data_IF_052469725945
#
_entry.id   IF_052469725945
#
_cell.length_a   1.000
_cell.length_b   1.000
_cell.length_c   1.000
_cell.angle_alpha   90.00
_cell.angle_beta   90.00
_cell.angle_gamma   90.00
#
_symmetry.space_group_name_H-M   'P 1'
#
loop_
_entity.id
_entity.type
_entity.pdbx_description
1 polymer ?
#
# COMPACT_ATOMS: atom_id res chain seq x y z
N UNK A 1 -9.19 5.83 -6.47
CA UNK A 1 -9.65 6.25 -7.46
C UNK A 1 -7.76 6.27 -8.07
N UNK A 2 -7.04 6.76 -7.91
CA UNK A 2 -5.83 6.56 -8.60
C UNK A 2 -5.06 5.05 -9.11
N UNK A 3 -5.31 4.40 -7.95
CA UNK A 3 -4.56 3.21 -8.23
C UNK A 3 -5.87 2.29 -9.22
N UNK A 4 -6.47 2.28 -9.58
CA UNK A 4 -7.52 1.84 -10.47
C UNK A 4 -7.33 2.56 -12.12
N UNK A 5 -7.32 4.02 -12.13
CA UNK A 5 -7.04 4.74 -13.08
C UNK A 5 -5.52 4.23 -13.61
N UNK A 6 -4.73 4.60 -12.83
CA UNK A 6 -3.18 3.64 -13.43
C UNK A 6 -3.23 2.58 -13.88
N UNK A 7 -3.44 1.61 -13.50
CA UNK A 7 -3.71 0.16 -13.55
C UNK A 7 -4.15 0.17 -15.45
N UNK A 8 -5.36 0.79 -15.01
CA UNK A 8 -6.04 0.67 -16.30
C UNK A 8 -5.80 1.45 -17.64
N UNK A 9 -5.47 2.78 -16.93
CA UNK A 9 -4.43 3.15 -18.32
C UNK A 9 -3.37 3.00 -18.86
N UNK A 10 -2.26 2.36 -18.32
CA UNK A 10 -0.95 1.97 -18.37
C UNK A 10 -1.18 0.27 -19.20
N UNK A 11 -2.49 -0.05 -18.50
CA UNK A 11 -2.48 -1.66 -19.25
C UNK A 11 -3.25 -1.53 -20.56
N UNK A 12 -4.51 -0.62 -20.82
CA UNK A 12 -5.01 -0.06 -21.68
C UNK A 12 -3.94 0.41 -23.03
N UNK A 13 -2.99 1.39 -22.98
CA UNK A 13 -1.73 2.06 -23.61
C UNK A 13 -0.85 1.09 -24.10
N UNK A 14 -0.49 0.07 -23.21
CA UNK A 14 0.66 -0.97 -23.36
C UNK A 14 0.84 -1.98 -23.50
N UNK A 15 -0.55 -2.59 -23.00
CA UNK A 15 -0.84 -4.45 -23.51
C UNK A 15 0.42 -5.12 -22.82
N UNK A 16 1.44 -4.36 -21.85
CA UNK A 16 2.37 -5.22 -21.25
C UNK A 16 2.24 -5.33 -19.41
N UNK A 17 1.91 -6.60 -19.04
CA UNK A 17 2.19 -6.72 -17.49
C UNK A 17 3.19 -5.96 -16.91
N UNK A 18 4.23 -6.26 -17.94
CA UNK A 18 6.17 -5.47 -17.26
C UNK A 18 5.70 -3.88 -16.71
N UNK A 19 4.75 -3.20 -17.62
CA UNK A 19 4.54 -1.85 -18.01
C UNK A 19 3.91 -1.79 -16.13
N UNK A 20 2.72 -2.46 -15.92
CA UNK A 20 2.06 -2.60 -15.08
C UNK A 20 3.28 -2.46 -13.58
N UNK A 21 4.06 -3.20 -13.98
CA UNK A 21 4.72 -3.51 -12.95
C UNK A 21 5.99 -2.15 -12.57
N UNK A 22 6.03 -1.61 -13.69
CA UNK A 22 7.46 -0.15 -13.75
C UNK A 22 6.47 0.90 -13.40
N UNK A 23 5.13 1.30 -13.06
CA UNK A 23 4.31 1.68 -13.15
C UNK A 23 3.78 2.16 -11.85
N UNK A 24 3.57 0.30 -11.12
CA UNK A 24 3.58 0.45 -9.41
C UNK A 24 4.65 0.42 -8.70
N UNK A 25 6.32 0.48 -9.75
CA UNK A 25 7.28 0.54 -8.61
C UNK A 25 7.36 1.99 -9.10
N UNK A 26 7.13 2.84 -10.30
CA UNK A 26 7.30 4.14 -10.05
C UNK A 26 6.57 4.84 -9.01
N UNK A 27 5.36 4.72 -8.68
CA UNK A 27 4.48 5.31 -7.60
C UNK A 27 5.15 4.99 -6.58
N UNK A 28 5.68 3.21 -6.12
CA UNK A 28 5.80 2.98 -4.92
C UNK A 28 7.84 4.09 -4.52
N UNK A 29 8.23 3.54 -5.69
CA UNK A 29 9.64 3.83 -4.96
C UNK A 29 9.86 5.90 -4.46
N UNK A 30 9.31 6.86 -4.95
CA UNK A 30 8.91 7.88 -3.80
C UNK A 30 8.92 8.02 -2.80
N UNK A 31 8.07 6.69 -2.45
CA UNK A 31 7.39 6.89 -0.94
C UNK A 31 8.46 6.02 0.00
N UNK A 32 9.34 5.05 -0.49
CA UNK A 32 10.49 4.91 0.29
C UNK A 32 11.38 5.74 0.58
N UNK A 33 11.80 6.60 -0.52
CA UNK A 33 12.73 7.90 -0.45
C UNK A 33 12.41 8.77 0.22
N UNK A 34 11.40 9.37 -0.04
CA UNK A 34 10.59 11.04 0.58
C UNK A 34 9.48 10.57 1.82
N UNK A 35 9.55 9.00 2.31
CA UNK A 35 8.49 8.85 3.67
C UNK A 35 9.64 9.70 4.66
N UNK A 36 11.08 8.76 4.67
CA UNK A 36 11.97 9.50 5.30
C UNK A 36 11.92 11.24 5.86
N UNK A 37 12.69 11.06 4.41
CA UNK A 37 12.55 12.62 4.40
C UNK A 37 11.28 13.75 4.73
N UNK A 38 9.97 13.24 4.10
CA UNK A 38 8.11 14.00 4.40
C UNK A 38 8.31 14.27 6.24
N UNK A 39 8.70 12.66 6.83
CA UNK A 39 8.69 12.92 8.53
C UNK A 39 9.36 13.84 8.82
N UNK A 40 11.10 14.22 7.94
CA UNK A 40 11.90 15.66 8.63
C UNK A 40 11.28 16.58 8.34
N UNK A 41 10.85 17.02 7.05
CA UNK A 41 10.31 18.11 6.59
C UNK A 41 8.91 18.39 7.49
N UNK A 42 7.88 18.01 7.91
CA UNK A 42 6.52 18.29 8.97
C UNK A 42 6.88 18.58 10.14
N UNK A 43 8.51 18.27 10.58
CA UNK A 43 8.53 18.72 12.05
C UNK A 43 9.18 19.78 12.09
N UNK A 44 9.84 20.35 10.95
CA UNK A 44 10.12 22.18 10.10
C UNK A 44 9.33 23.19 10.09
N UNK A 45 8.40 22.27 9.45
CA UNK A 45 7.11 23.40 8.61
C UNK A 45 5.91 23.31 9.20
N UNK A 46 4.95 24.31 9.15
CA UNK A 46 3.48 24.36 9.39
C UNK A 46 2.73 22.99 8.80
N UNK A 47 2.65 21.70 9.30
CA UNK A 47 1.72 20.48 9.26
C UNK A 47 0.51 21.07 8.27
N UNK A 48 -0.37 21.73 8.57
CA UNK A 48 -1.45 22.69 7.80
C UNK A 48 -1.33 22.90 6.58
N UNK A 49 -0.26 23.93 6.52
CA UNK A 49 0.78 24.13 5.23
C UNK A 49 0.81 23.56 4.68
N UNK A 50 1.78 22.49 4.58
CA UNK A 50 2.79 21.17 3.91
C UNK A 50 1.85 20.39 3.33
N UNK A 51 0.91 20.21 4.05
CA UNK A 51 -0.71 19.81 3.36
C UNK A 51 -1.12 19.63 2.08
N UNK A 52 -1.54 21.77 2.50
CA UNK A 52 -1.75 22.17 1.48
C UNK A 52 -1.45 22.63 0.14
N UNK A 53 0.44 22.72 0.22
CA UNK A 53 1.16 22.37 -0.70
C UNK A 53 0.83 21.17 -1.22
N UNK A 54 0.58 20.14 -0.47
CA UNK A 54 0.96 18.88 -0.99
C UNK A 54 -0.20 18.58 -1.89
N UNK A 55 -1.72 18.83 -1.44
CA UNK A 55 -2.87 18.72 -2.54
C UNK A 55 -2.91 19.48 -3.76
N UNK A 56 -2.37 20.86 -3.54
CA UNK A 56 -1.93 21.55 -4.67
C UNK A 56 -1.11 20.78 -5.87
N UNK A 57 0.05 20.18 -5.10
CA UNK A 57 0.84 18.90 -6.26
C UNK A 57 0.05 18.04 -6.85
N UNK A 58 -1.01 17.50 -5.58
CA UNK A 58 -2.07 16.51 -6.40
C UNK A 58 -2.98 16.88 -7.28
N UNK A 59 -3.65 18.49 -7.18
CA UNK A 59 -4.51 19.02 -8.13
C UNK A 59 -3.24 18.97 -9.49
N UNK A 60 -2.22 19.59 -9.37
CA UNK A 60 -1.41 20.05 -10.73
C UNK A 60 -0.95 18.53 -11.39
N UNK A 61 -0.55 17.46 -10.77
CA UNK A 61 -0.53 16.05 -11.49
C UNK A 61 -1.50 15.51 -11.72
N UNK A 62 -3.09 15.86 -11.43
CA UNK A 62 -3.81 15.11 -11.96
C UNK A 62 -4.37 15.62 -13.46
N UNK A 63 -4.26 17.29 -13.14
CA UNK A 63 -4.34 18.02 -14.00
C UNK A 63 -3.64 17.91 -15.65
N UNK A 64 -2.55 18.22 -15.57
CA UNK A 64 -1.30 17.76 -16.24
C UNK A 64 -2.01 16.11 -16.88
N UNK A 65 -2.33 15.07 -16.09
CA UNK A 65 -2.60 14.35 -16.55
C UNK A 65 -3.84 14.03 -17.37
N UNK A 66 -4.55 15.24 -17.04
CA UNK A 66 -6.34 14.85 -17.40
C UNK A 66 -6.03 15.85 -18.92
N UNK A 67 -5.35 16.92 -18.35
CA UNK A 67 -4.91 17.71 -20.47
C UNK A 67 -4.22 16.45 -21.31
N UNK A 68 -3.25 16.11 -20.75
CA UNK A 68 -2.64 15.01 -21.60
C UNK A 68 -3.22 14.30 -22.30
N UNK A 69 -4.45 13.63 -21.49
CA UNK A 69 -5.27 12.55 -21.93
C UNK A 69 -6.58 12.81 -22.81
N UNK A 70 -6.84 13.97 -22.53
CA UNK A 70 -8.30 14.35 -22.92
C UNK A 70 -7.64 15.23 -24.58
N UNK A 71 -6.54 15.28 -24.35
CA UNK A 71 -5.70 15.55 -25.37
C UNK A 71 -5.15 15.03 -26.89
N UNK A 72 -5.26 13.72 -26.34
CA UNK A 72 -4.82 12.87 -27.78
C UNK A 72 -3.20 12.79 -27.36
N UNK A 73 -2.70 13.54 -26.74
CA UNK A 73 -0.83 13.45 -26.58
C UNK A 73 -0.59 12.58 -25.70
N UNK A 74 -1.16 11.41 -25.65
CA UNK A 74 -0.58 10.68 -24.82
C UNK A 74 0.93 10.03 -24.97
N UNK A 75 1.80 9.88 -23.88
CA UNK A 75 3.08 9.31 -23.96
C UNK A 75 3.54 8.09 -22.76
N UNK A 76 3.16 7.07 -23.05
CA UNK A 76 3.87 5.97 -21.87
C UNK A 76 4.61 6.37 -20.79
N UNK A 77 5.69 7.72 -21.06
CA UNK A 77 7.31 7.84 -20.31
C UNK A 77 6.55 9.09 -19.63
N UNK A 78 6.06 9.80 -20.00
CA UNK A 78 4.73 10.70 -19.47
C UNK A 78 4.31 10.40 -18.75
N UNK A 79 3.06 9.33 -18.71
CA UNK A 79 2.27 8.94 -17.86
C UNK A 79 3.00 8.47 -16.66
N UNK A 80 3.89 7.37 -16.76
CA UNK A 80 4.98 7.04 -16.01
C UNK A 80 5.61 7.85 -14.88
N UNK A 81 6.12 9.19 -15.64
CA UNK A 81 6.60 9.78 -15.14
C UNK A 81 5.87 10.76 -14.10
N UNK A 82 4.50 11.27 -14.47
CA UNK A 82 3.00 11.92 -13.79
C UNK A 82 2.73 10.83 -12.50
N UNK A 83 3.03 9.62 -12.42
CA UNK A 83 2.32 8.49 -11.79
C UNK A 83 3.85 8.32 -10.69
N UNK A 84 5.22 8.31 -10.87
CA UNK A 84 6.09 8.53 -10.00
C UNK A 84 6.19 10.50 -9.06
N UNK A 85 5.39 10.84 -9.97
CA UNK A 85 5.07 12.40 -9.06
C UNK A 85 3.98 12.37 -8.53
N UNK A 86 2.97 11.48 -8.59
CA UNK A 86 2.07 11.63 -7.82
C UNK A 86 1.97 10.39 -6.72
N UNK A 87 3.37 9.27 -7.00
CA UNK A 87 3.71 8.58 -5.46
C UNK A 87 4.78 9.68 -4.58
N UNK A 88 5.10 10.96 -5.34
CA UNK A 88 5.98 12.10 -4.21
C UNK A 88 4.78 12.49 -3.21
N UNK A 89 3.56 13.03 -3.97
CA UNK A 89 2.66 13.67 -3.68
C UNK A 89 1.91 13.25 -2.21
N UNK A 90 1.52 11.77 -2.55
CA UNK A 90 1.13 10.77 -1.96
C UNK A 90 2.07 10.20 -0.59
N UNK A 91 3.27 10.38 -0.55
CA UNK A 91 4.31 10.45 0.59
C UNK A 91 4.19 11.47 1.26
N UNK A 92 4.13 12.67 0.82
CA UNK A 92 4.24 13.59 1.86
C UNK A 92 2.84 13.79 2.36
N UNK A 93 1.50 13.61 1.81
CA UNK A 93 0.12 13.73 2.14
C UNK A 93 -0.19 12.75 3.40
N UNK A 94 0.09 11.46 3.20
CA UNK A 94 0.35 10.14 4.18
C UNK A 94 0.73 10.93 5.72
N UNK A 95 2.33 11.46 5.14
CA UNK A 95 2.85 11.44 6.78
C UNK A 95 2.44 12.77 7.11
N UNK A 96 2.47 13.77 6.62
CA UNK A 96 2.02 14.55 6.67
C UNK A 96 0.51 15.00 8.04
N UNK A 97 -0.63 14.41 7.33
CA UNK A 97 -1.85 13.97 7.37
C UNK A 97 -1.86 13.06 8.75
N UNK A 98 -0.84 12.25 9.14
CA UNK A 98 -0.93 11.38 10.35
C UNK A 98 -0.40 12.38 11.15
N UNK A 99 0.70 12.87 11.13
CA UNK A 99 1.13 14.14 12.12
C UNK A 99 0.23 14.88 12.89
N UNK A 100 -0.42 15.90 11.48
CA UNK A 100 -1.78 16.88 11.88
C UNK A 100 -2.99 16.29 12.61
N UNK A 101 -2.96 15.27 12.56
CA UNK A 101 -4.42 14.53 12.65
C UNK A 101 -4.29 14.19 14.67
N UNK A 102 -2.57 14.14 15.08
CA UNK A 102 -2.47 14.15 16.22
C UNK A 102 -2.05 15.77 16.65
N UNK A 103 -2.14 16.77 15.82
CA UNK A 103 -1.89 17.80 16.24
C UNK A 103 -3.36 18.46 16.76
N UNK A 104 -4.41 17.37 15.67
CA UNK A 104 -6.03 18.26 16.02
C UNK A 104 -6.61 17.54 17.26
N UNK A 105 -6.28 16.35 17.11
CA UNK A 105 -6.98 15.40 18.50
C UNK A 105 -6.26 15.96 19.78
N UNK A 106 -4.80 16.21 19.70
CA UNK A 106 -4.18 15.87 21.00
C UNK A 106 -3.78 14.80 21.12
N UNK A 107 -2.34 14.46 22.01
CA UNK A 107 -1.98 13.38 21.90
C UNK A 107 -2.68 12.49 22.55
N UNK A 108 -3.94 12.73 24.07
CA UNK A 108 -4.47 11.81 24.87
C UNK A 108 -5.71 11.15 23.83
N UNK A 109 -5.49 11.60 22.75
CA UNK A 109 -7.15 10.92 21.64
C UNK A 109 -6.50 10.52 20.39
N UNK A 110 -4.62 10.62 20.13
CA UNK A 110 -4.09 10.36 18.91
C UNK A 110 -4.45 8.98 18.34
N UNK A 111 -4.27 7.74 19.62
CA UNK A 111 -4.85 6.71 18.79
C UNK A 111 -6.43 6.82 18.03
N UNK A 112 -7.58 7.14 18.96
CA UNK A 112 -8.76 7.63 18.33
C UNK A 112 -8.68 8.22 16.67
N UNK A 113 -8.22 9.35 16.58
CA UNK A 113 -7.93 9.81 15.77
C UNK A 113 -6.87 9.25 14.08
N UNK A 114 -6.19 9.02 14.47
CA UNK A 114 -5.53 7.61 13.71
C UNK A 114 -6.54 6.79 13.15
N UNK A 115 -6.87 6.00 14.24
CA UNK A 115 -8.01 4.67 13.97
C UNK A 115 -8.95 5.20 12.57
N UNK A 116 -9.62 6.69 13.23
CA UNK A 116 -10.61 7.45 12.10
C UNK A 116 -10.15 7.48 10.56
N UNK A 117 -8.92 8.00 11.08
CA UNK A 117 -8.34 8.30 9.72
C UNK A 117 -8.21 7.10 8.62
N UNK A 118 -8.07 6.10 9.37
CA UNK A 118 -7.18 4.78 8.68
C UNK A 118 -8.86 4.07 8.11
N UNK A 119 -9.86 4.39 9.09
CA UNK A 119 -11.05 4.17 8.13
C UNK A 119 -11.56 4.59 7.61
N UNK A 120 -11.48 5.96 7.70
CA UNK A 120 -12.41 7.06 6.68
C UNK A 120 -11.01 6.83 5.26
N UNK A 121 -9.92 6.31 5.07
CA UNK A 121 -8.83 5.86 4.08
C UNK A 121 -9.55 5.12 3.15
N UNK A 122 -9.71 4.09 4.52
CA UNK A 122 -10.89 2.17 3.70
C UNK A 122 -11.67 2.73 3.28
N UNK A 123 -12.71 3.19 3.48
CA UNK A 123 -13.84 3.85 3.00
C UNK A 123 -13.68 4.27 1.66
N UNK A 124 -12.71 5.57 1.98
CA UNK A 124 -12.53 6.12 0.46
C UNK A 124 -12.04 5.47 -0.36
N UNK A 125 -11.53 4.63 0.03
CA UNK A 125 -10.71 3.69 -0.83
C UNK A 125 -11.41 2.53 -1.57
N UNK A 126 -12.53 2.00 -0.73
CA UNK A 126 -13.67 1.29 -1.67
C UNK A 126 -14.39 1.93 -2.44
N UNK A 127 -14.76 3.43 -2.02
CA UNK A 127 -16.26 4.04 -2.94
C UNK A 127 -15.15 4.64 -4.05
N UNK A 128 -14.09 5.08 -3.66
CA UNK A 128 -13.05 5.58 -4.96
C UNK A 128 -12.53 4.48 -5.85
N UNK A 129 -12.40 3.24 -5.73
CA UNK A 129 -12.25 2.12 -6.31
C UNK A 129 -13.48 1.88 -7.36
N UNK A 130 -14.85 1.90 -6.73
CA UNK A 130 -16.02 1.72 -7.77
C UNK A 130 -16.07 2.79 -8.54
N UNK A 131 -15.76 4.00 -7.51
CA UNK A 131 -16.67 5.54 -8.91
C UNK A 131 -15.42 5.42 -9.66
N UNK A 132 -14.15 4.88 -9.90
CA UNK A 132 -13.09 5.15 -10.24
C UNK A 132 -13.55 4.57 -11.50
N UNK A 133 -13.80 2.94 -11.62
CA UNK A 133 -14.18 2.12 -12.16
C UNK A 133 -15.23 2.22 -13.43
N UNK A 134 -16.27 3.02 -12.57
CA UNK A 134 -17.77 3.39 -13.12
C UNK A 134 -17.60 4.56 -14.08
N UNK A 135 -16.27 5.97 -14.00
CA UNK A 135 -15.66 6.48 -14.52
C UNK A 135 -15.16 6.47 -15.57
N UNK A 136 -14.25 5.65 -15.32
CA UNK A 136 -13.52 4.95 -16.80
C UNK A 136 -14.12 4.99 -18.04
N UNK A 137 -15.24 3.76 -17.58
CA UNK A 137 -16.22 2.79 -18.36
C UNK A 137 -17.05 4.10 -18.91
N UNK A 138 -17.60 4.98 -18.24
CA UNK A 138 -18.51 5.95 -19.02
C UNK A 138 -17.78 7.46 -19.63
N UNK A 139 -16.32 7.50 -19.53
CA UNK A 139 -16.27 9.09 -19.50
C UNK A 139 -15.01 8.83 -20.04
N UNK A 140 -14.07 8.06 -19.90
CA UNK A 140 -13.15 7.77 -20.41
C UNK A 140 -11.56 8.32 -19.11
N UNK A 141 -10.39 7.85 -19.03
CA UNK A 141 -9.49 8.22 -18.45
C UNK A 141 -9.51 9.31 -17.89
N UNK A 142 -9.33 10.44 -19.02
CA UNK A 142 -9.10 11.62 -18.99
C UNK A 142 -9.98 12.42 -17.88
N UNK A 143 -11.37 12.11 -17.95
CA UNK A 143 -12.38 12.33 -17.19
C UNK A 143 -12.32 12.02 -15.87
N UNK A 144 -11.74 10.96 -15.59
CA UNK A 144 -11.20 10.26 -14.06
C UNK A 144 -10.40 11.70 -13.35
N UNK A 145 -9.31 11.53 -14.35
CA UNK A 145 -8.37 12.11 -14.02
C UNK A 145 -8.91 14.06 -13.38
N UNK A 146 -9.70 14.22 -14.36
CA UNK A 146 -10.56 15.28 -13.69
C UNK A 146 -11.23 15.61 -12.15
N UNK A 147 -11.79 14.41 -12.04
CA UNK A 147 -12.58 14.17 -11.23
C UNK A 147 -11.67 13.68 -9.60
N UNK A 148 -10.19 13.31 -10.43
CA UNK A 148 -9.25 13.13 -9.19
C UNK A 148 -9.06 14.81 -8.81
N UNK A 149 -8.63 15.84 -9.96
CA UNK A 149 -8.34 16.95 -9.21
C UNK A 149 -9.18 17.45 -8.67
N UNK A 150 -10.53 17.27 -8.90
CA UNK A 150 -11.77 17.72 -8.17
C UNK A 150 -11.64 17.20 -6.51
N UNK A 151 -11.35 16.09 -6.18
CA UNK A 151 -10.92 15.63 -5.09
C UNK A 151 -10.10 16.36 -4.02
N UNK A 152 -8.79 16.41 -5.16
CA UNK A 152 -7.81 17.18 -4.30
C UNK A 152 -8.30 18.57 -4.19
N UNK A 153 -8.91 19.22 -4.72
CA UNK A 153 -9.49 20.43 -4.57
C UNK A 153 -10.06 20.56 -3.37
N UNK A 154 -11.70 19.83 -3.17
CA UNK A 154 -12.04 19.76 -2.39
C UNK A 154 -11.44 19.55 -0.92
N UNK A 155 -10.16 18.71 -1.08
CA UNK A 155 -9.41 18.50 0.11
C UNK A 155 -8.78 19.35 0.58
N UNK A 156 -8.14 20.49 -0.42
CA UNK A 156 -7.63 21.65 -0.26
C UNK A 156 -8.37 22.96 0.61
N UNK A 157 -9.41 22.69 -0.02
CA UNK A 157 -10.65 24.14 0.62
C UNK A 157 -10.92 23.39 2.39
N UNK A 158 -11.05 22.16 2.11
CA UNK A 158 -11.41 22.16 4.05
C UNK A 158 -10.31 22.00 4.55
N UNK A 159 -9.25 22.53 4.14
CA UNK A 159 -7.85 22.48 4.83
C UNK A 159 -7.89 23.83 5.32
N UNK A 160 -8.60 24.75 4.55
CA UNK A 160 -9.07 25.86 4.64
C UNK A 160 -9.11 26.69 5.55
N UNK A 161 -10.64 25.42 5.68
CA UNK A 161 -11.84 25.84 6.40
C UNK A 161 -11.31 25.58 8.61
N UNK A 162 -10.22 24.75 8.34
CA UNK A 162 -9.54 24.57 9.62
C UNK A 162 -8.74 25.15 10.22
N UNK A 163 -8.95 26.18 11.22
CA UNK A 163 -8.40 26.36 11.75
C UNK A 163 -6.90 26.08 12.57
N UNK A 164 -5.96 27.29 12.53
CA UNK A 164 -4.53 26.75 12.81
C UNK A 164 -4.79 26.47 14.26
N UNK A 165 -4.03 25.08 13.90
CA UNK A 165 -3.48 24.10 15.47
C UNK A 165 -2.37 24.33 15.72
N UNK A 166 -1.71 24.45 17.07
CA UNK A 166 -0.20 24.77 17.65
C UNK A 166 -0.18 23.30 17.41
N UNK A 167 1.68 23.34 16.53
CA UNK A 167 1.92 21.56 16.46
C UNK A 167 2.27 20.98 17.85
N UNK A 168 1.96 19.89 18.54
CA UNK A 168 2.36 19.53 19.26
C UNK A 168 4.31 19.15 19.26
N UNK A 169 4.90 19.66 20.78
CA UNK A 169 6.54 19.43 20.84
C UNK A 169 6.45 18.63 20.15
N UNK A 170 7.46 18.36 19.29
CA UNK A 170 7.74 16.61 18.80
C UNK A 170 9.39 16.44 19.83
N UNK A 171 9.41 15.59 20.55
CA UNK A 171 10.47 14.88 21.32
C UNK A 171 11.71 15.07 19.99
N UNK A 172 12.82 16.04 20.85
CA UNK A 172 14.24 15.77 19.93
C UNK A 172 14.41 15.34 18.61
N UNK A 173 14.48 16.34 17.93
CA UNK A 173 15.07 16.45 16.19
C UNK A 173 16.10 15.91 16.38
N UNK A 174 16.17 14.38 15.89
CA UNK A 174 17.44 13.43 15.11
C UNK A 174 17.46 13.98 13.79
N UNK A 175 18.91 14.15 13.27
CA UNK A 175 19.09 14.27 12.16
C UNK A 175 18.78 12.86 11.63
N UNK A 176 18.41 13.14 10.83
CA UNK A 176 17.76 11.49 9.39
C UNK A 176 18.35 10.51 9.00
N UNK A 177 19.74 10.93 9.12
CA UNK A 177 21.14 9.83 8.84
C UNK A 177 21.38 9.13 10.20
N UNK A 178 21.25 10.23 11.53
CA UNK A 178 21.38 9.34 12.78
C UNK A 178 20.37 8.23 13.15
N UNK A 179 19.35 8.65 12.93
CA UNK A 179 18.27 7.99 12.56
C UNK A 179 18.03 6.35 11.82
N UNK A 180 18.69 6.71 10.53
CA UNK A 180 18.83 5.78 10.07
C UNK A 180 19.92 4.61 10.40
N UNK A 181 20.44 5.16 10.74
CA UNK A 181 21.96 4.83 11.40
C UNK A 181 21.29 3.84 12.70
N UNK A 182 20.35 3.99 13.57
CA UNK A 182 19.77 3.78 14.73
C UNK A 182 18.90 2.73 14.04
N UNK A 183 18.56 2.72 13.29
CA UNK A 183 17.39 1.52 12.60
C UNK A 183 18.24 0.42 12.36
N UNK A 184 19.32 0.73 11.42
CA UNK A 184 20.14 -0.73 10.81
C UNK A 184 21.38 -0.91 12.43
N UNK A 185 21.99 -0.33 12.99
CA UNK A 185 22.23 -0.85 14.26
C UNK A 185 21.27 -2.21 14.81
N UNK A 186 20.21 -1.51 15.21
CA UNK A 186 19.13 -2.07 15.50
C UNK A 186 19.00 -3.46 15.41
N UNK A 187 18.68 -3.54 13.85
CA UNK A 187 18.13 -4.73 12.77
C UNK A 187 19.64 -6.02 12.92
N UNK A 188 20.55 -4.69 12.89
CA UNK A 188 22.08 -5.76 13.31
C UNK A 188 21.73 -6.64 14.69
N UNK A 189 21.44 -5.78 15.77
CA UNK A 189 22.02 -6.27 16.81
C UNK A 189 20.48 -7.40 17.48
N UNK A 190 19.29 -7.44 16.70
CA UNK A 190 18.43 -8.22 17.13
C UNK A 190 17.71 -8.84 15.85
N UNK A 191 18.14 -10.04 16.39
CA UNK A 191 18.20 -11.02 15.31
C UNK A 191 16.42 -11.43 15.05
N UNK A 192 15.65 -11.48 16.03
CA UNK A 192 14.42 -11.42 16.07
C UNK A 192 13.42 -10.46 14.62
N UNK A 193 14.15 -9.32 14.97
CA UNK A 193 13.96 -7.74 14.24
C UNK A 193 14.52 -8.18 13.19
N UNK A 194 15.57 -8.83 12.69
CA UNK A 194 16.11 -9.24 11.24
C UNK A 194 15.07 -9.98 10.60
N UNK A 195 14.51 -11.56 11.14
CA UNK A 195 14.15 -12.00 10.33
C UNK A 195 12.68 -11.87 10.22
N UNK A 196 12.21 -10.93 10.83
CA UNK A 196 11.24 -10.54 10.84
C UNK A 196 10.96 -9.19 9.53
N UNK A 197 11.64 -8.56 9.64
CA UNK A 197 12.08 -7.87 8.62
C UNK A 197 11.89 -8.26 7.22
N UNK A 198 13.33 -9.46 7.20
CA UNK A 198 12.82 -10.31 5.57
C UNK A 198 11.88 -11.08 5.34
N UNK A 199 10.77 -11.70 6.15
CA UNK A 199 10.15 -12.09 6.20
C UNK A 199 8.70 -10.96 5.18
N UNK A 200 8.86 -10.11 6.25
CA UNK A 200 7.68 -9.14 5.84
C UNK A 200 8.51 -8.48 4.39
N UNK A 201 9.45 -8.09 4.16
CA UNK A 201 10.10 -8.06 2.82
C UNK A 201 9.85 -9.55 1.63
N UNK A 202 9.91 -10.82 2.04
CA UNK A 202 9.58 -11.34 1.42
C UNK A 202 8.26 -11.59 0.80
N UNK A 203 6.89 -11.30 1.83
CA UNK A 203 5.60 -10.82 1.71
C UNK A 203 5.46 -9.90 0.97
N UNK A 204 6.19 -8.75 1.02
CA UNK A 204 5.88 -7.35 -0.35
C UNK A 204 6.13 -7.67 -1.42
N UNK A 205 7.39 -8.53 -1.53
CA UNK A 205 7.91 -9.02 -2.78
C UNK A 205 7.16 -9.63 -3.77
N UNK A 206 6.71 -10.95 -3.22
CA UNK A 206 6.24 -11.88 -3.39
C UNK A 206 4.68 -12.10 -3.64
N UNK A 207 3.88 -11.17 -2.35
CA UNK A 207 2.46 -11.41 -2.05
C UNK A 207 1.77 -10.12 -2.01
N UNK A 208 2.16 -8.74 -2.03
CA UNK A 208 1.20 -7.57 -1.77
C UNK A 208 1.83 -7.22 -3.63
N UNK A 209 2.54 -7.27 -4.55
CA UNK A 209 2.81 -7.31 -6.12
C UNK A 209 1.58 -7.75 -6.42
N UNK A 210 0.83 -8.51 -5.69
CA UNK A 210 -0.74 -9.46 -6.69
C UNK A 210 -1.27 -8.21 -7.60
N UNK A 211 -1.30 -7.06 -6.83
CA UNK A 211 -2.11 -5.65 -7.01
C UNK A 211 -1.82 -5.07 -8.04
N UNK A 212 -0.59 -5.41 -8.84
CA UNK A 212 -0.21 -4.85 -10.16
C UNK A 212 -1.07 -5.89 -11.33
N UNK A 213 -1.22 -7.05 -11.03
CA UNK A 213 -1.68 -7.59 -12.18
C UNK A 213 -3.38 -7.59 -12.14
N UNK A 214 -4.47 -7.37 -11.33
CA UNK A 214 -5.68 -6.93 -11.45
C UNK A 214 -6.23 -6.65 -12.80
N UNK A 215 -5.47 -5.40 -13.31
CA UNK A 215 -6.08 -4.79 -14.73
C UNK A 215 -5.85 -6.10 -15.74
N UNK A 216 -4.84 -6.90 -15.71
CA UNK A 216 -4.47 -8.05 -16.72
C UNK A 216 -5.60 -8.49 -16.18
N UNK A 217 -6.19 -9.57 -15.65
CA UNK A 217 -7.27 -10.04 -14.62
C UNK A 217 -8.73 -9.43 -15.63
N UNK A 218 -8.84 -8.19 -15.21
CA UNK A 218 -10.13 -7.38 -15.51
C UNK A 218 -10.46 -6.99 -16.63
N UNK A 219 -9.18 -7.33 -17.92
CA UNK A 219 -9.49 -6.89 -19.12
C UNK A 219 -9.26 -7.96 -19.74
N UNK A 220 -8.27 -9.02 -19.75
CA UNK A 220 -8.27 -10.20 -20.47
C UNK A 220 -8.44 -11.55 -19.92
N UNK A 221 -8.42 -11.69 -18.87
CA UNK A 221 -8.64 -13.23 -18.12
C UNK A 221 -10.56 -13.41 -17.92
N UNK A 222 -11.43 -12.66 -17.51
CA UNK A 222 -12.18 -12.21 -16.84
C UNK A 222 -13.00 -11.50 -18.28
N UNK A 223 -12.52 -10.21 -18.46
CA UNK A 223 -13.01 -9.54 -19.57
C UNK A 223 -14.28 -8.60 -18.79
N UNK A 224 -14.35 -8.24 -18.11
CA UNK A 224 -15.03 -7.80 -17.14
C UNK A 224 -14.47 -6.09 -17.18
N UNK A 225 -13.88 -5.42 -17.81
CA UNK A 225 -13.62 -3.99 -17.82
C UNK A 225 -13.16 -3.18 -16.46
N UNK A 226 -12.82 -2.06 -17.12
CA UNK A 226 -12.75 -0.91 -15.72
C UNK A 226 -13.70 -1.02 -14.53
N UNK A 227 -15.24 -1.41 -14.85
CA UNK A 227 -16.09 -1.59 -13.45
C UNK A 227 -15.42 -2.69 -12.81
N UNK A 228 -15.16 -3.79 -13.67
CA UNK A 228 -14.96 -5.16 -12.64
C UNK A 228 -13.06 -4.52 -12.08
N UNK A 229 -12.92 -4.04 -12.67
CA UNK A 229 -11.72 -4.10 -11.99
C UNK A 229 -11.84 -3.04 -10.92
N UNK A 230 -12.86 -1.73 -10.64
CA UNK A 230 -13.02 -1.09 -9.61
C UNK A 230 -13.74 -2.14 -8.32
N UNK A 231 -14.65 -2.85 -8.89
CA UNK A 231 -14.96 -4.00 -7.94
C UNK A 231 -13.76 -5.30 -7.25
N UNK A 232 -13.03 -5.52 -8.44
CA UNK A 232 -11.95 -6.32 -7.73
C UNK A 232 -11.35 -5.25 -6.33
N UNK A 233 -10.76 -3.91 -7.02
CA UNK A 233 -10.23 -3.15 -6.26
C UNK A 233 -10.75 -3.13 -4.62
N UNK A 234 -12.33 -3.24 -4.75
CA UNK A 234 -13.03 -2.59 -3.63
C UNK A 234 -12.71 -3.94 -3.08
N UNK A 235 -13.25 -5.11 -3.25
CA UNK A 235 -13.69 -6.39 -2.78
C UNK A 235 -11.67 -6.56 -2.11
N UNK A 236 -11.02 -6.35 -2.49
CA UNK A 236 -9.50 -6.39 -1.92
C UNK A 236 -9.55 -5.16 -0.89
N UNK A 237 -9.79 -4.34 -0.90
CA UNK A 237 -9.83 -3.00 0.86
C UNK A 237 -11.24 -3.81 1.40
N UNK A 238 -12.12 -4.67 1.35
CA UNK A 238 -12.96 -4.83 2.34
C UNK A 238 -12.58 -6.13 2.31
N UNK A 239 -11.79 -7.04 2.20
CA UNK A 239 -11.08 -8.77 2.48
C UNK A 239 -10.35 -8.15 3.86
N UNK A 240 -9.22 -6.66 3.30
CA UNK A 240 -7.87 -6.58 4.28
C UNK A 240 -9.40 -6.06 5.33
N UNK A 241 -10.41 -5.10 5.51
CA UNK A 241 -10.81 -5.03 6.93
C UNK A 241 -11.67 -6.51 7.29
N UNK A 242 -11.73 -7.34 6.55
CA UNK A 242 -12.59 -8.55 7.43
C UNK A 242 -11.20 -8.91 8.81
N UNK A 243 -9.94 -9.04 7.87
CA UNK A 243 -9.18 -9.46 7.68
C UNK A 243 -8.55 -9.13 9.48
N UNK A 244 -8.57 -7.51 9.65
CA UNK A 244 -8.13 -6.61 10.49
C UNK A 244 -9.46 -7.18 11.71
N UNK A 245 -10.70 -7.26 11.36
CA UNK A 245 -11.83 -7.72 12.10
C UNK A 245 -11.13 -8.90 13.24
N UNK A 246 -11.25 -9.86 12.64
CA UNK A 246 -11.01 -11.53 12.64
C UNK A 246 -9.86 -11.11 13.75
N UNK A 247 -8.77 -10.46 12.96
CA UNK A 247 -7.35 -10.52 14.30
C UNK A 247 -7.70 -9.99 15.43
N UNK A 248 -8.61 -9.18 15.29
CA UNK A 248 -8.84 -7.68 16.68
C UNK A 248 -10.00 -8.50 17.66
N UNK A 249 -9.88 -9.71 17.03
CA UNK A 249 -11.02 -10.92 17.61
C UNK A 249 -10.19 -11.50 18.63
N UNK A 250 -9.09 -12.26 17.86
CA UNK A 250 -8.24 -13.80 18.30
C UNK A 250 -7.00 -13.31 18.90
N UNK A 251 -7.76 -12.23 20.22
CA UNK A 251 -6.83 -12.36 21.42
C UNK A 251 -6.28 -13.40 22.25
N UNK A 252 -6.95 -14.17 22.24
CA UNK A 252 -6.95 -15.33 22.66
C UNK A 252 -5.23 -16.03 21.92
N UNK A 253 -5.14 -15.93 20.81
CA UNK A 253 -4.32 -16.60 20.18
C UNK A 253 -3.13 -16.57 21.35
N UNK A 254 -2.59 -17.57 21.70
CA UNK A 254 -1.30 -17.45 22.52
C UNK A 254 0.19 -17.72 21.71
N UNK A 255 0.08 -17.86 20.43
CA UNK A 255 1.53 -18.12 19.14
C UNK A 255 1.00 -17.31 18.28
N UNK A 256 1.36 -16.16 18.35
CA UNK A 256 1.40 -15.03 16.97
C UNK A 256 1.77 -15.09 16.28
N UNK A 257 3.63 -15.84 16.65
CA UNK A 257 4.22 -16.18 15.62
C UNK A 257 4.15 -17.44 14.48
N UNK A 258 2.77 -18.71 15.37
CA UNK A 258 2.79 -19.86 14.50
C UNK A 258 1.24 -18.94 13.32
N UNK A 259 0.60 -18.06 13.88
CA UNK A 259 -0.76 -17.35 13.06
C UNK A 259 -0.45 -16.49 11.73
N UNK A 260 1.03 -15.89 12.24
CA UNK A 260 1.44 -15.25 11.13
C UNK A 260 2.06 -16.02 10.09
N UNK A 261 2.88 -17.44 10.05
CA UNK A 261 3.13 -18.05 9.43
C UNK A 261 1.68 -18.46 8.70
N UNK A 262 0.41 -19.22 9.17
CA UNK A 262 -0.31 -19.34 8.86
C UNK A 262 -1.07 -18.71 8.04
N UNK A 263 -1.38 -17.46 7.93
CA UNK A 263 -1.69 -16.21 7.45
C UNK A 263 -0.91 -16.06 6.42
N UNK A 264 0.57 -16.15 6.26
CA UNK A 264 1.53 -15.67 5.26
C UNK A 264 0.59 -16.73 4.35
N UNK A 265 0.84 -18.36 4.91
CA UNK A 265 0.68 -19.85 4.39
C UNK A 265 -0.46 -19.27 3.46
N UNK A 266 -1.58 -19.01 4.04
CA UNK A 266 -3.24 -19.00 3.41
C UNK A 266 -3.16 -17.85 2.39
N UNK A 267 -2.08 -16.70 2.64
CA UNK A 267 -2.28 -15.40 1.26
C UNK A 267 -1.27 -16.24 0.18
N UNK A 268 -0.54 -17.05 0.79
CA UNK A 268 0.24 -17.74 -0.83
C UNK A 268 -0.56 -18.35 -1.05
N UNK A 269 -1.28 -19.39 -0.36
CA UNK A 269 -2.17 -20.53 -1.19
C UNK A 269 -3.49 -19.96 -1.64
N UNK A 270 -4.00 -18.38 -1.32
CA UNK A 270 -4.85 -17.66 -2.20
C UNK A 270 -4.78 -17.51 -3.45
N UNK A 271 -3.21 -16.68 -3.57
CA UNK A 271 -2.45 -16.56 -4.50
C UNK A 271 -2.87 -17.76 -5.71
N UNK A 272 -2.37 -18.61 -5.13
CA UNK A 272 -2.06 -20.00 -6.25
C UNK A 272 -3.67 -20.23 -6.52
N UNK A 273 -4.83 -19.98 -6.08
CA UNK A 273 -6.15 -20.27 -6.35
C UNK A 273 -6.44 -19.91 -7.70
N UNK A 274 -5.87 -18.36 -7.71
CA UNK A 274 -6.63 -17.58 -8.92
C UNK A 274 -6.48 -18.47 -10.31
N UNK A 275 -5.31 -18.95 -10.34
CA UNK A 275 -5.42 -19.83 -11.58
C UNK A 275 -6.50 -20.68 -11.64
N UNK A 276 -7.02 -20.85 -10.75
CA UNK A 276 -8.58 -21.76 -11.06
C UNK A 276 -9.98 -20.70 -10.88
N UNK A 277 -9.80 -19.61 -11.03
CA UNK A 277 -10.76 -18.40 -10.71
C UNK A 277 -11.64 -18.16 -12.22
N UNK A 278 -12.02 -19.18 -12.70
CA UNK A 278 -12.83 -19.00 -14.23
C UNK A 278 -14.09 -18.13 -13.99
N UNK A 279 -14.79 -17.59 -13.69
CA UNK A 279 -15.99 -16.28 -13.47
C UNK A 279 -15.55 -15.53 -12.27
N UNK A 280 -16.17 -14.46 -11.94
CA UNK A 280 -15.61 -13.39 -11.28
C UNK A 280 -16.26 -13.74 -10.16
N UNK A 281 -17.00 -14.39 -10.09
CA UNK A 281 -17.35 -14.43 -8.24
C UNK A 281 -16.60 -15.33 -7.72
N UNK A 282 -15.83 -16.61 -8.23
CA UNK A 282 -14.81 -16.92 -7.52
C UNK A 282 -13.31 -16.39 -7.12
N UNK A 283 -13.51 -15.14 -8.81
CA UNK A 283 -12.13 -14.58 -8.42
C UNK A 283 -12.49 -13.66 -7.23
N UNK A 284 -13.38 -12.95 -7.07
CA UNK A 284 -13.49 -11.83 -6.26
C UNK A 284 -13.62 -12.66 -4.28
N UNK A 285 -14.24 -13.49 -4.29
CA UNK A 285 -13.98 -14.68 -3.37
C UNK A 285 -12.50 -15.21 -3.00
N UNK A 286 -11.96 -15.29 -4.01
CA UNK A 286 -10.39 -15.76 -3.38
C UNK A 286 -9.59 -13.85 -3.30
N UNK A 287 -10.01 -13.18 -3.77
CA UNK A 287 -9.24 -11.61 -3.72
C UNK A 287 -9.55 -11.85 -2.32
N UNK A 288 -11.20 -11.67 -2.05
CA UNK A 288 -11.33 -11.21 -0.53
C UNK A 288 -10.78 -11.73 1.16
N UNK A 289 -10.68 -13.10 0.35
CA UNK A 289 -10.07 -14.50 1.38
C UNK A 289 -8.53 -13.77 1.40
N UNK A 290 -7.52 -13.65 0.44
CA UNK A 290 -6.57 -13.38 0.12
C UNK A 290 -6.08 -12.61 0.95
N UNK A 291 -6.49 -11.12 0.45
CA UNK A 291 -6.36 -9.96 1.19
C UNK A 291 -6.65 -9.78 2.95
N UNK A 292 -7.35 -10.84 3.36
CA UNK A 292 -7.84 -10.85 4.89
C UNK A 292 -6.72 -11.53 5.35
N UNK A 293 -5.79 -12.13 4.87
CA UNK A 293 -4.99 -12.88 5.14
C UNK A 293 -3.92 -11.88 5.17
N UNK A 294 -3.49 -11.40 4.14
CA UNK A 294 -2.65 -10.46 3.47
C UNK A 294 -2.11 -9.00 4.63
N UNK A 295 -3.83 -8.52 5.17
CA UNK A 295 -3.56 -7.60 5.79
C UNK A 295 -3.45 -7.71 7.32
N UNK A 296 -4.09 -9.08 7.42
CA UNK A 296 -3.17 -9.65 8.90
C UNK A 296 -2.49 -9.83 8.93
N UNK A 297 -1.81 -11.09 8.19
CA UNK A 297 -0.07 -10.52 8.69
C UNK A 297 0.43 -9.40 8.86
N UNK A 298 0.38 -8.59 7.71
CA UNK A 298 1.34 -7.60 7.78
C UNK A 298 1.15 -6.68 8.88
N UNK A 299 -0.25 -6.59 9.89
CA UNK A 299 -0.19 -6.71 11.38
C UNK A 299 0.50 -7.35 11.92
N UNK A 300 0.17 -8.27 11.97
CA UNK A 300 1.09 -9.35 13.17
C UNK A 300 2.29 -9.18 13.22
N UNK A 301 3.17 -8.81 11.49
CA UNK A 301 4.52 -8.80 11.21
C UNK A 301 4.99 -7.01 11.99
N UNK A 302 4.18 -5.67 11.71
CA UNK A 302 4.24 -4.73 13.00
C UNK A 302 4.43 -5.06 14.21
N UNK A 303 2.97 -5.62 14.80
CA UNK A 303 3.17 -6.03 16.01
C UNK A 303 4.25 -6.82 16.70
N UNK A 304 4.59 -7.80 16.21
CA UNK A 304 5.47 -8.89 16.61
C UNK A 304 6.93 -8.19 16.62
N UNK A 305 7.08 -7.22 15.54
CA UNK A 305 8.48 -6.15 15.50
C UNK A 305 8.54 -5.22 16.85
N UNK A 306 7.12 -4.71 17.48
CA UNK A 306 7.42 -3.69 18.64
C UNK A 306 7.14 -4.12 20.00
N UNK A 307 6.50 -5.85 19.66
CA UNK A 307 6.69 -6.43 20.92
C UNK A 307 8.28 -7.13 21.07
N UNK A 308 9.03 -7.27 20.59
CA UNK A 308 10.36 -7.74 20.81
C UNK A 308 11.94 -6.99 20.66
N UNK A 309 11.00 -5.43 20.71
CA UNK A 309 12.34 -4.32 21.06
C UNK A 309 11.41 -3.54 22.76
N UNK A 310 12.49 -3.05 23.21
CA UNK A 310 12.07 -1.86 24.14
C UNK A 310 10.94 -0.72 23.76
N UNK A 311 10.45 -0.34 24.74
CA UNK A 311 9.45 1.33 24.35
C UNK A 311 10.15 2.27 23.50
N UNK A 312 11.47 2.43 24.18
CA UNK A 312 12.57 3.66 23.48
C UNK A 312 12.79 2.99 22.04
N UNK A 313 12.91 1.64 21.88
CA UNK A 313 13.01 1.21 20.51
C UNK A 313 11.71 1.07 19.39
N UNK A 314 10.63 1.11 20.13
CA UNK A 314 9.42 0.73 19.10
C UNK A 314 9.27 1.57 18.05
N UNK A 315 9.64 2.84 17.95
CA UNK A 315 9.25 4.18 16.58
C UNK A 315 10.77 3.31 15.33
N UNK A 316 11.78 3.08 16.10
CA UNK A 316 12.69 2.27 14.90
C UNK A 316 12.70 1.17 14.68
N UNK A 317 12.10 -0.13 15.45
CA UNK A 317 11.24 -1.28 15.07
C UNK A 317 10.68 -0.65 14.16
N UNK A 318 9.69 -0.05 13.86
CA UNK A 318 8.33 0.59 13.09
C UNK A 318 9.03 0.68 11.54
N UNK A 319 10.12 1.62 11.70
CA UNK A 319 11.30 2.43 11.08
C UNK A 319 11.40 0.51 10.20
N UNK A 320 12.15 -0.81 10.52
CA UNK A 320 12.51 -1.76 9.99
C UNK A 320 10.94 -2.34 8.99
N UNK A 321 9.76 -2.30 9.46
CA UNK A 321 8.67 -2.35 8.68
C UNK A 321 8.69 -1.14 7.30
N UNK A 322 9.50 -0.15 7.72
CA UNK A 322 9.09 0.78 6.17
C UNK A 322 10.59 0.52 5.52
N UNK A 323 11.55 -0.04 5.79
CA UNK A 323 12.42 -0.63 5.17
C UNK A 323 12.06 -1.82 4.61
N UNK A 324 11.15 -2.73 5.04
CA UNK A 324 10.74 -3.75 4.28
C UNK A 324 9.82 -3.29 3.44
N UNK A 325 8.89 -2.80 3.12
CA UNK A 325 7.89 -1.87 2.42
C UNK A 325 8.89 -1.47 1.50
N UNK A 326 9.97 -0.80 1.04
CA UNK A 326 10.67 -0.44 0.31
C UNK A 326 11.64 -0.96 -0.28
N UNK A 327 11.09 -2.56 -0.22
CA UNK A 327 11.26 -3.69 -1.44
C UNK A 327 10.17 -3.98 -2.57
N UNK A 328 9.05 -3.60 -2.01
CA UNK A 328 7.79 -2.94 -3.32
C UNK A 328 8.26 -3.19 -4.80
N UNK A 329 8.99 -1.96 -4.98
CA UNK A 329 9.20 -1.65 -6.30
C UNK A 329 9.75 -2.80 -6.81
N UNK A 330 10.82 -3.95 -6.32
CA UNK A 330 11.68 -4.90 -6.87
C UNK A 330 9.93 -5.94 -7.43
N UNK A 331 9.81 -6.24 -6.28
CA UNK A 331 8.30 -7.00 -6.44
C UNK A 331 7.32 -7.01 -7.03
N UNK A 332 6.89 -5.42 -7.57
CA UNK A 332 6.15 -5.05 -8.78
C UNK A 332 6.83 -5.74 -10.53
N UNK A 333 7.37 -4.49 -10.21
CA UNK A 333 8.76 -4.85 -11.74
C UNK A 333 9.07 -6.42 -11.62
N UNK A 334 9.24 -7.47 -10.91
CA UNK A 334 9.31 -8.69 -10.97
C UNK A 334 8.15 -9.70 -11.47
N UNK A 335 7.18 -9.15 -10.69
CA UNK A 335 5.54 -9.96 -11.47
C UNK A 335 5.31 -9.37 -12.49
N UNK A 336 5.44 -8.24 -12.64
CA UNK A 336 5.25 -7.69 -14.08
C UNK A 336 5.97 -8.75 -15.14
N UNK A 337 7.34 -8.40 -14.95
CA UNK A 337 8.26 -9.43 -15.75
C UNK A 337 7.65 -10.80 -16.45
N UNK A 338 7.19 -11.30 -14.60
CA UNK A 338 6.96 -12.68 -14.90
C UNK A 338 5.68 -13.25 -15.59
N UNK A 339 5.06 -11.91 -15.27
CA UNK A 339 3.55 -11.83 -15.89
C UNK A 339 3.32 -12.01 -17.53
N UNK A 340 4.50 -11.35 -17.87
CA UNK A 340 5.14 -10.69 -18.92
C UNK A 340 5.04 -12.40 -20.41
N UNK A 341 5.90 -13.37 -19.54
CA UNK A 341 6.65 -14.94 -19.77
C UNK A 341 5.52 -15.92 -19.71
N UNK A 342 5.04 -15.97 -17.98
CA UNK A 342 3.88 -17.10 -17.67
C UNK A 342 2.37 -16.45 -17.70
N UNK A 343 1.77 -15.26 -18.61
CA UNK A 343 0.60 -14.81 -17.99
C UNK A 343 0.31 -14.72 -16.59
N UNK A 344 -0.25 -13.68 -16.63
CA UNK A 344 -1.14 -13.32 -14.90
C UNK A 344 -1.08 -14.37 -13.92
N UNK A 345 -2.19 -15.52 -14.15
CA UNK A 345 -2.52 -16.67 -13.88
C UNK A 345 -1.14 -17.05 -13.41
N UNK A 346 -0.30 -17.23 -14.59
CA UNK A 346 1.38 -18.19 -14.19
C UNK A 346 1.89 -17.87 -12.72
N UNK A 347 2.20 -16.10 -12.89
CA UNK A 347 2.68 -15.07 -12.18
C UNK A 347 2.54 -15.30 -10.91
N UNK A 348 0.76 -15.34 -10.41
CA UNK A 348 0.53 -15.41 -9.34
C UNK A 348 0.63 -17.05 -8.51
N UNK A 349 0.84 -17.86 -9.05
CA UNK A 349 1.38 -19.09 -9.33
C UNK A 349 2.53 -19.21 -8.45
N UNK A 350 3.22 -18.86 -9.06
CA UNK A 350 4.90 -18.82 -8.89
C UNK A 350 4.86 -17.88 -7.60
N UNK A 351 4.75 -16.66 -7.46
CA UNK A 351 4.14 -15.82 -6.31
C UNK A 351 3.94 -16.37 -5.15
N UNK A 352 2.29 -16.93 -5.34
CA UNK A 352 2.17 -17.62 -4.12
C UNK A 352 3.01 -18.78 -3.91
N UNK A 353 3.32 -19.60 -4.39
CA UNK A 353 4.20 -21.07 -4.18
C UNK A 353 5.57 -20.43 -3.19
N UNK A 354 6.17 -19.43 -3.96
CA UNK A 354 7.17 -19.09 -3.23
C UNK A 354 7.03 -18.80 -1.44
N UNK A 355 5.91 -17.89 -1.44
CA UNK A 355 5.80 -17.59 -0.56
C UNK A 355 4.98 -18.56 0.80
N UNK A 356 3.98 -19.71 0.00
CA UNK A 356 3.65 -20.62 0.42
C UNK A 356 5.10 -21.51 1.22
N UNK A 357 5.60 -22.06 0.29
CA UNK A 357 7.13 -22.43 0.31
C UNK A 357 8.31 -21.99 1.73
N UNK A 358 8.31 -20.55 1.82
CA UNK A 358 9.14 -19.80 2.66
C UNK A 358 8.10 -20.02 3.98
N UNK A 359 6.72 -19.44 3.91
CA UNK A 359 6.07 -19.82 5.36
C UNK A 359 5.53 -21.12 5.85
N UNK A 360 6.15 -22.30 5.29
CA UNK A 360 6.22 -23.69 5.40
C UNK A 360 7.60 -23.73 6.10
N UNK A 361 8.53 -23.30 5.57
CA UNK A 361 9.96 -23.67 5.91
C UNK A 361 10.13 -22.96 7.11
N UNK A 362 9.69 -21.70 7.15
CA UNK A 362 9.91 -20.75 8.68
C UNK A 362 9.25 -21.42 9.33
N UNK A 363 7.79 -22.03 9.67
CA UNK A 363 7.70 -23.00 10.36
C UNK A 363 8.20 -23.83 11.15
N UNK A 364 9.24 -24.80 10.36
CA UNK A 364 10.34 -25.64 10.64
C UNK A 364 11.49 -24.88 10.94
N UNK A 365 11.75 -24.15 10.50
CA UNK A 365 13.36 -23.48 10.46
C UNK A 365 13.23 -22.27 11.47
N UNK A 366 12.68 -21.82 11.94
CA UNK A 366 12.20 -21.02 13.20
C UNK A 366 11.73 -21.07 14.23
N UNK A 367 11.94 -22.41 15.36
CA UNK A 367 11.21 -22.38 16.44
C UNK A 367 10.96 -21.11 17.30
N UNK A 368 11.91 -20.14 17.61
CA UNK A 368 11.97 -19.01 18.27
C UNK A 368 10.85 -18.25 17.74
N UNK A 369 10.65 -17.94 16.78
CA UNK A 369 9.52 -17.43 16.01
C UNK A 369 8.26 -17.81 15.90
N UNK A 370 8.21 -19.01 15.93
CA UNK A 370 7.12 -19.79 16.07
C UNK A 370 6.12 -19.63 17.19
N UNK A 371 7.16 -19.45 17.96
CA UNK A 371 6.65 -19.35 19.88
C UNK A 371 6.29 -18.33 20.36
N UNK A 372 6.16 -16.82 19.63
CA UNK A 372 6.36 -16.05 20.11
C UNK A 372 4.72 -15.79 20.59
N UNK A 373 4.34 -15.63 21.73
CA UNK A 373 2.77 -15.02 22.65
C UNK A 373 2.29 -13.96 21.22
#
# INVERSE_FOLDING_TARGET
MERVAVGWLVYDLTGSPFMLGVAAAARMAPFFFLGILSGAIADWLERRTLLWFSTLGGILVSSVMAAMLLSGATHVWAVIGLVAASGCVFAFVLTTREAYTVDIVGPQHSLNGLSLGSMAMQVGGVVGAILSGALIHAVGPGWQYVAIGIAYGVSAAVLLGIGKVGQADSPRREPVLANLAGYLQLIGSNRILLTLMVLASITEVFGFTHXTLLPVFAKEVLGVGPVGLGFMTAVRQGGALIGLFFLANLRXFQSKGLLMFGLAFGFGAGMMLFXLATNLLVFLLVLAVXNACAMAVDTLYKTLMQENVTDEQRGRAMGSWVLSVGAAPVGHVGIGGLAGVLGAPGALLVNGAVLSIVSLAAVAGLPRLRRLP
#
